data_IF_132933539925
#
_entry.id   IF_132933539925
#
_cell.length_a   1.000
_cell.length_b   1.000
_cell.length_c   1.000
_cell.angle_alpha   90.00
_cell.angle_beta   90.00
_cell.angle_gamma   90.00
#
_symmetry.space_group_name_H-M   'P 1'
#
loop_
_entity.id
_entity.type
_entity.pdbx_description
1 polymer ?
#
# COMPACT_ATOMS: atom_id res chain seq x y z
N UNK A 1 -61.89 58.99 41.10
CA UNK A 1 -62.73 58.60 39.82
C UNK A 1 -61.57 57.86 38.79
N UNK A 2 -62.60 57.09 38.49
CA UNK A 2 -62.60 56.74 37.35
C UNK A 2 -61.32 56.84 35.58
N UNK A 3 -60.86 55.60 35.52
CA UNK A 3 -61.97 54.69 34.81
C UNK A 3 -61.18 54.04 33.51
N UNK A 4 -61.81 53.34 32.97
CA UNK A 4 -61.42 52.79 31.27
C UNK A 4 -60.51 51.88 31.30
N UNK A 5 -61.02 50.36 31.20
CA UNK A 5 -60.81 49.16 30.84
C UNK A 5 -60.52 49.47 29.29
N UNK A 6 -59.44 49.09 28.87
CA UNK A 6 -59.35 48.78 26.85
C UNK A 6 -58.83 47.27 27.03
N UNK A 7 -60.08 46.73 25.96
CA UNK A 7 -60.00 45.32 25.92
C UNK A 7 -59.27 45.18 24.21
N UNK A 8 -57.96 44.68 24.33
CA UNK A 8 -57.55 44.39 22.88
C UNK A 8 -58.20 43.25 22.62
N UNK A 9 -58.57 43.61 21.32
CA UNK A 9 -58.66 41.76 20.60
C UNK A 9 -57.35 41.24 19.87
N UNK A 10 -57.44 40.00 20.16
CA UNK A 10 -56.14 39.83 19.52
C UNK A 10 -56.86 38.56 18.29
N UNK A 11 -57.12 39.40 17.33
CA UNK A 11 -57.47 38.64 15.51
C UNK A 11 -56.41 37.47 15.35
N UNK A 12 -57.04 36.11 15.87
CA UNK A 12 -56.06 34.75 15.04
C UNK A 12 -56.51 34.63 13.77
N UNK A 13 -55.85 35.30 12.61
CA UNK A 13 -55.87 34.93 11.56
C UNK A 13 -55.27 33.52 11.24
N UNK A 14 -55.75 32.75 11.01
CA UNK A 14 -54.95 30.95 10.35
C UNK A 14 -54.35 31.58 9.64
N UNK A 15 -52.68 30.48 9.13
CA UNK A 15 -51.69 30.60 7.96
C UNK A 15 -52.40 30.52 6.93
N UNK A 16 -52.45 30.75 5.93
CA UNK A 16 -52.84 30.98 4.83
C UNK A 16 -52.03 29.32 4.39
N UNK A 17 -53.23 28.45 3.10
CA UNK A 17 -52.73 27.07 2.57
C UNK A 17 -51.61 27.31 1.96
N UNK A 18 -50.99 28.45 1.16
CA UNK A 18 -49.89 28.90 0.92
C UNK A 18 -48.57 28.39 1.79
N UNK A 19 -48.84 28.94 3.29
CA UNK A 19 -47.32 28.70 4.08
C UNK A 19 -47.48 26.99 4.85
N UNK A 20 -48.47 26.74 4.53
CA UNK A 20 -48.69 24.65 4.51
C UNK A 20 -47.71 24.13 3.52
N UNK A 21 -47.88 24.43 2.25
CA UNK A 21 -46.97 24.12 1.10
C UNK A 21 -45.73 23.97 1.49
N UNK A 22 -45.41 25.60 1.71
CA UNK A 22 -43.75 25.61 1.77
C UNK A 22 -43.26 24.54 2.89
N UNK A 23 -43.63 24.45 3.86
CA UNK A 23 -43.50 23.84 4.93
C UNK A 23 -43.69 22.24 4.31
N UNK A 24 -44.42 21.77 3.59
CA UNK A 24 -44.35 20.21 3.46
C UNK A 24 -43.37 20.07 2.09
N UNK A 25 -42.74 20.87 1.13
CA UNK A 25 -42.10 21.04 0.10
C UNK A 25 -40.53 20.98 1.05
N UNK A 26 -40.00 21.84 2.19
CA UNK A 26 -39.18 21.70 2.43
C UNK A 26 -38.61 20.52 3.43
N UNK A 27 -39.89 19.26 4.01
CA UNK A 27 -39.19 18.59 4.46
C UNK A 27 -39.41 17.35 3.73
N UNK A 28 -39.18 16.88 2.56
CA UNK A 28 -38.90 16.10 1.15
C UNK A 28 -37.61 16.18 0.50
N UNK A 29 -36.66 16.72 1.10
CA UNK A 29 -35.33 17.46 0.59
C UNK A 29 -34.07 16.54 1.13
N UNK A 30 -34.65 16.00 2.31
CA UNK A 30 -33.69 15.65 3.37
C UNK A 30 -33.73 13.58 3.41
N UNK A 31 -34.10 12.88 2.97
CA UNK A 31 -33.74 11.74 2.55
C UNK A 31 -33.63 10.83 1.67
N UNK A 32 -32.57 11.50 0.85
CA UNK A 32 -31.11 10.54 -0.08
C UNK A 32 -30.21 10.20 0.93
N UNK A 33 -30.20 8.87 1.09
CA UNK A 33 -29.26 8.00 1.24
C UNK A 33 -28.04 8.46 0.88
N UNK A 34 -27.43 9.29 1.68
CA UNK A 34 -26.03 9.23 0.77
C UNK A 34 -25.42 7.15 0.75
N UNK A 35 -25.61 7.21 0.30
CA UNK A 35 -24.70 5.55 0.27
C UNK A 35 -23.35 6.14 -0.38
N UNK A 36 -22.52 6.15 0.62
CA UNK A 36 -21.29 6.32 0.86
C UNK A 36 -20.65 4.77 0.01
N UNK A 37 -20.91 4.56 -1.24
CA UNK A 37 -20.43 3.32 -1.75
C UNK A 37 -18.89 3.21 -1.47
N UNK A 38 -18.31 2.78 -0.38
CA UNK A 38 -17.30 2.20 0.39
C UNK A 38 -16.32 1.58 -1.14
N UNK A 39 -15.42 3.03 -1.37
CA UNK A 39 -14.15 3.18 -2.35
C UNK A 39 -13.76 1.71 -2.09
N UNK A 40 -13.90 0.85 -2.80
CA UNK A 40 -13.23 -0.26 -2.87
C UNK A 40 -11.66 -0.62 -2.76
N UNK A 41 -10.90 -0.60 -2.47
CA UNK A 41 -9.00 0.18 -2.46
C UNK A 41 -8.75 -1.01 -3.86
N UNK A 42 -7.86 -0.22 -4.97
CA UNK A 42 -7.54 -0.72 -6.15
C UNK A 42 -6.76 -2.37 -5.45
N UNK A 43 -7.19 -3.28 -6.09
CA UNK A 43 -6.54 -4.59 -6.27
C UNK A 43 -5.95 -5.02 -7.41
N UNK A 44 -4.81 -5.80 -7.56
CA UNK A 44 -3.97 -6.05 -8.62
C UNK A 44 -3.37 -7.82 -8.54
N UNK A 45 -4.11 -8.14 -9.60
CA UNK A 45 -3.73 -9.78 -9.84
C UNK A 45 -2.51 -10.31 -10.62
N UNK A 46 -1.46 -10.67 -10.00
CA UNK A 46 -0.52 -11.15 -10.74
C UNK A 46 -0.59 -12.32 -10.69
N UNK A 47 -0.64 -13.34 -12.37
CA UNK A 47 -0.41 -14.71 -12.46
C UNK A 47 1.06 -14.71 -13.13
N UNK A 48 1.47 -15.67 -12.36
CA UNK A 48 3.11 -16.09 -12.50
C UNK A 48 3.08 -17.36 -12.90
N UNK A 49 4.50 -18.11 -13.38
CA UNK A 49 4.71 -19.88 -13.57
C UNK A 49 5.06 -20.13 -12.22
N UNK A 50 4.75 -19.65 -10.98
CA UNK A 50 5.10 -20.53 -9.76
C UNK A 50 3.49 -20.39 -9.35
N UNK A 51 2.41 -19.66 -9.72
CA UNK A 51 1.19 -19.29 -8.89
C UNK A 51 0.44 -18.47 -8.83
N UNK A 52 -0.67 -17.65 -8.63
CA UNK A 52 -1.25 -16.34 -8.66
C UNK A 52 -1.58 -16.16 -7.10
N UNK A 53 -1.19 -14.29 -7.21
CA UNK A 53 -1.36 -13.82 -5.69
C UNK A 53 -2.19 -12.50 -6.18
N UNK A 54 -2.71 -12.06 -4.96
CA UNK A 54 -3.13 -10.45 -5.31
C UNK A 54 -2.54 -9.70 -4.34
N UNK A 55 -2.15 -8.43 -4.75
CA UNK A 55 -1.80 -6.95 -3.91
C UNK A 55 -2.87 -6.22 -3.80
N UNK A 56 -2.86 -5.62 -2.56
CA UNK A 56 -4.12 -4.41 -2.60
C UNK A 56 -3.18 -3.41 -2.44
N UNK A 57 -3.47 -1.75 -2.95
CA UNK A 57 -2.57 -0.85 -3.32
C UNK A 57 -3.65 -0.18 -1.80
N UNK A 58 -2.17 1.10 -0.98
CA UNK A 58 -2.84 1.71 -0.10
C UNK A 58 -3.45 2.94 -0.91
N UNK A 59 -3.96 3.81 0.10
CA UNK A 59 -4.64 4.92 -0.30
C UNK A 59 -3.70 6.15 -0.10
N UNK A 60 -2.71 5.93 1.05
CA UNK A 60 -2.16 6.73 1.78
C UNK A 60 -1.06 6.83 1.39
N UNK A 61 -0.74 5.95 0.38
CA UNK A 61 0.53 6.17 -0.60
C UNK A 61 0.35 6.22 -2.07
N UNK A 62 -0.29 8.07 -2.30
CA UNK A 62 -0.73 8.05 -3.57
C UNK A 62 0.03 7.68 -4.77
N UNK A 63 1.16 8.55 -4.64
CA UNK A 63 1.80 8.17 -5.85
C UNK A 63 2.55 6.99 -5.89
N UNK A 64 2.95 6.42 -5.57
CA UNK A 64 3.47 4.93 -5.30
C UNK A 64 2.38 4.06 -5.70
N UNK A 65 1.19 4.23 -5.53
CA UNK A 65 -0.13 3.45 -5.94
C UNK A 65 -0.52 3.79 -7.12
N UNK A 66 -0.85 4.57 -7.63
CA UNK A 66 -1.28 5.45 -8.70
C UNK A 66 -0.01 5.19 -10.36
N UNK A 67 0.87 5.62 -9.90
CA UNK A 67 2.15 4.90 -10.46
C UNK A 67 2.07 3.47 -10.85
N UNK A 68 2.35 2.58 -9.86
CA UNK A 68 1.95 1.43 -9.96
C UNK A 68 0.96 0.85 -11.02
N UNK A 69 -0.48 1.38 -10.50
CA UNK A 69 -1.86 1.38 -11.05
C UNK A 69 -1.40 1.41 -12.29
N UNK A 70 -0.59 2.59 -12.83
CA UNK A 70 -0.31 2.73 -14.41
C UNK A 70 0.19 1.93 -14.98
N UNK A 71 1.75 1.06 -14.22
CA UNK A 71 2.57 0.69 -15.05
C UNK A 71 2.09 -1.14 -15.35
N UNK A 72 0.80 -1.14 -14.31
CA UNK A 72 0.06 -2.20 -14.52
C UNK A 72 -0.96 -2.53 -16.10
N UNK A 73 -1.64 -1.38 -15.80
CA UNK A 73 -2.46 -1.07 -16.99
C UNK A 73 -1.67 -0.87 -18.33
N UNK A 74 -0.74 -0.51 -18.34
CA UNK A 74 0.35 -0.34 -19.47
C UNK A 74 0.75 -1.74 -19.80
N UNK A 75 0.82 -3.11 -19.28
CA UNK A 75 1.48 -4.59 -19.29
C UNK A 75 2.46 -4.38 -19.25
N UNK A 76 3.38 -3.33 -18.09
CA UNK A 76 4.43 -2.75 -17.95
C UNK A 76 5.36 -4.63 -17.47
N UNK A 77 4.84 -4.88 -16.51
CA UNK A 77 5.34 -5.67 -15.72
C UNK A 77 4.91 -7.57 -16.05
N UNK A 78 4.18 -7.73 -17.36
CA UNK A 78 3.82 -8.55 -18.54
C UNK A 78 5.40 -9.12 -18.85
N UNK A 79 5.62 -10.57 -18.68
CA UNK A 79 7.07 -11.13 -19.15
C UNK A 79 8.25 -10.78 -17.95
N UNK A 80 8.16 -9.81 -17.15
CA UNK A 80 9.33 -9.96 -16.37
C UNK A 80 9.40 -10.99 -15.29
N UNK A 81 10.86 -11.01 -14.82
CA UNK A 81 10.73 -11.70 -13.98
C UNK A 81 11.28 -11.19 -12.43
N UNK A 82 10.87 -12.37 -11.54
CA UNK A 82 11.49 -11.95 -10.41
C UNK A 82 12.88 -12.34 -10.24
N UNK A 83 13.48 -11.09 -10.45
CA UNK A 83 14.98 -11.14 -11.22
C UNK A 83 16.02 -11.28 -9.69
N UNK A 84 15.45 -11.30 -8.40
CA UNK A 84 16.27 -11.17 -7.42
C UNK A 84 15.39 -11.75 -5.91
N UNK A 85 15.73 -12.86 -5.93
CA UNK A 85 14.97 -13.69 -4.18
C UNK A 85 16.12 -14.17 -3.42
N UNK A 86 15.92 -13.38 -2.11
CA UNK A 86 16.69 -13.60 -1.10
C UNK A 86 15.26 -14.63 -0.32
N UNK A 87 16.03 -15.67 0.58
CA UNK A 87 14.75 -16.57 1.62
C UNK A 87 15.10 -16.15 2.80
N UNK A 88 13.90 -16.22 3.08
CA UNK A 88 13.69 -15.49 4.18
C UNK A 88 13.80 -14.01 4.68
N UNK A 89 13.28 -13.48 3.68
CA UNK A 89 13.58 -11.86 3.05
C UNK A 89 12.58 -11.48 2.23
N UNK A 90 12.83 -11.42 1.28
CA UNK A 90 11.98 -10.48 -0.02
C UNK A 90 11.94 -11.14 -1.67
N UNK A 91 11.20 -11.43 -1.94
CA UNK A 91 11.36 -10.93 -3.52
C UNK A 91 11.16 -10.10 -4.72
N UNK A 92 11.65 -9.61 -5.40
CA UNK A 92 12.21 -8.37 -6.29
C UNK A 92 12.00 -8.61 -7.90
N UNK A 93 10.84 -7.83 -8.26
CA UNK A 93 10.99 -7.76 -9.72
C UNK A 93 10.48 -6.02 -9.95
N UNK A 94 10.39 -5.88 -11.69
CA UNK A 94 10.66 -4.51 -11.95
C UNK A 94 11.44 -4.36 -13.02
N UNK A 95 12.29 -4.90 -13.04
CA UNK A 95 13.40 -4.55 -14.04
C UNK A 95 13.00 -4.87 -15.69
N UNK A 96 13.40 -4.11 -15.92
CA UNK A 96 12.84 -4.20 -17.49
C UNK A 96 13.50 -4.94 -18.44
N UNK A 97 14.96 -4.94 -18.37
CA UNK A 97 15.75 -6.20 -18.97
C UNK A 97 15.53 -6.80 -18.98
N UNK A 98 14.91 -7.92 -17.72
CA UNK A 98 14.72 -9.32 -17.39
C UNK A 98 13.75 -9.96 -18.18
N UNK A 99 12.91 -8.95 -18.57
CA UNK A 99 12.08 -9.66 -20.01
C UNK A 99 12.54 -10.64 -21.19
N UNK A 100 13.62 -10.79 -21.23
CA UNK A 100 14.15 -11.33 -22.43
C UNK A 100 15.68 -11.85 -22.20
N UNK A 101 15.87 -11.65 -20.42
CA UNK A 101 17.27 -12.00 -20.37
C UNK A 101 17.68 -13.68 -20.50
N UNK A 102 19.01 -13.84 -20.62
CA UNK A 102 19.24 -15.09 -20.79
C UNK A 102 19.75 -15.21 -19.07
N UNK A 103 19.88 -16.58 -19.11
CA UNK A 103 20.63 -17.23 -17.63
C UNK A 103 21.81 -16.43 -17.56
N UNK A 104 22.26 -16.25 -16.01
CA UNK A 104 23.55 -15.86 -15.30
C UNK A 104 23.47 -14.24 -15.81
N UNK A 105 22.19 -13.50 -16.36
CA UNK A 105 22.97 -12.40 -16.60
C UNK A 105 22.38 -11.40 -15.35
N UNK A 106 22.92 -10.90 -14.79
CA UNK A 106 22.82 -9.65 -13.15
C UNK A 106 21.83 -8.96 -14.02
N UNK A 107 21.00 -8.83 -13.15
CA UNK A 107 19.84 -7.92 -13.36
C UNK A 107 19.57 -6.64 -12.11
N UNK A 108 18.81 -5.78 -12.36
CA UNK A 108 18.25 -4.93 -11.21
C UNK A 108 19.28 -3.68 -11.18
N UNK A 109 19.72 -3.59 -12.44
CA UNK A 109 20.36 -1.69 -12.72
C UNK A 109 19.87 -1.33 -13.47
N UNK A 110 18.62 -2.07 -14.56
CA UNK A 110 18.03 -0.87 -15.23
C UNK A 110 16.65 0.03 -14.24
N UNK A 111 16.39 1.18 -15.44
CA UNK A 111 14.92 1.84 -14.80
C UNK A 111 15.57 2.80 -13.38
N UNK A 112 16.89 2.95 -13.50
CA UNK A 112 17.00 3.64 -12.03
C UNK A 112 17.16 5.29 -12.44
N UNK A 113 16.98 5.70 -13.56
CA UNK A 113 16.61 6.92 -13.67
C UNK A 113 15.55 7.55 -13.13
N UNK A 114 14.69 7.28 -13.28
CA UNK A 114 13.51 7.85 -13.03
C UNK A 114 12.91 7.23 -11.57
N UNK A 115 12.69 8.15 -10.58
CA UNK A 115 12.79 8.02 -9.33
C UNK A 115 11.04 8.48 -8.31
N UNK A 116 10.37 7.89 -7.70
CA UNK A 116 9.50 8.70 -7.03
C UNK A 116 10.02 9.26 -5.86
N UNK A 117 9.25 10.31 -4.96
CA UNK A 117 9.43 10.80 -3.69
C UNK A 117 8.79 10.13 -2.52
N UNK A 118 9.52 9.78 -1.83
CA UNK A 118 9.33 8.88 -0.55
C UNK A 118 7.98 8.94 -0.22
N UNK A 119 7.30 8.03 0.06
CA UNK A 119 5.85 8.14 0.78
C UNK A 119 5.87 7.10 2.42
N UNK A 120 7.00 7.19 3.29
CA UNK A 120 7.18 6.55 4.49
C UNK A 120 6.23 6.72 5.40
N UNK A 121 5.05 6.18 6.01
CA UNK A 121 4.29 6.71 6.94
C UNK A 121 3.82 5.31 7.83
N UNK A 122 4.99 5.69 9.19
CA UNK A 122 4.99 4.78 10.33
C UNK A 122 4.35 5.51 11.16
N UNK A 123 3.81 5.04 11.80
CA UNK A 123 3.67 3.43 12.20
C UNK A 123 3.27 2.88 11.43
N UNK A 124 1.83 3.30 10.37
CA UNK A 124 0.94 3.02 9.90
C UNK A 124 1.30 1.76 8.72
N UNK A 125 2.42 1.66 8.19
CA UNK A 125 2.80 1.18 6.73
C UNK A 125 4.22 0.81 6.98
N UNK A 126 4.23 -0.70 7.29
CA UNK A 126 6.15 -1.06 7.57
C UNK A 126 6.21 -2.26 6.85
N UNK A 127 6.95 -2.80 7.06
CA UNK A 127 7.75 -4.27 6.40
C UNK A 127 7.05 -5.50 6.76
N UNK A 128 5.55 -5.42 7.47
CA UNK A 128 5.61 -7.29 8.00
C UNK A 128 5.26 -7.37 6.78
N UNK A 129 5.55 -9.12 6.83
CA UNK A 129 5.32 -10.37 5.76
C UNK A 129 4.07 -9.96 4.92
N UNK A 130 4.19 -9.97 3.65
CA UNK A 130 3.46 -9.68 2.51
C UNK A 130 3.41 -8.01 2.24
N UNK A 131 3.86 -7.41 2.95
CA UNK A 131 4.46 -5.91 2.47
C UNK A 131 4.84 -5.72 1.19
N UNK A 132 3.98 -5.26 0.40
CA UNK A 132 4.45 -4.53 -0.88
C UNK A 132 4.73 -3.40 -1.17
N UNK A 133 6.42 -3.24 -1.32
CA UNK A 133 7.12 -2.11 -1.07
C UNK A 133 8.01 -1.61 -2.37
N UNK A 134 8.27 -0.27 -2.72
CA UNK A 134 9.47 -0.10 -3.52
C UNK A 134 10.62 -0.23 -3.67
N UNK A 135 11.46 -0.87 -4.11
CA UNK A 135 13.03 -0.92 -4.03
C UNK A 135 13.67 0.96 -4.23
N UNK A 136 14.97 0.88 -4.38
CA UNK A 136 15.96 2.11 -3.98
C UNK A 136 17.33 1.95 -4.21
N UNK A 137 18.08 2.64 -4.54
CA UNK A 137 19.47 2.89 -4.39
C UNK A 137 19.68 2.94 -2.69
N UNK A 138 21.55 2.53 -2.36
CA UNK A 138 21.56 3.30 -1.03
C UNK A 138 21.55 4.60 -1.01
N UNK A 139 21.40 5.11 0.72
CA UNK A 139 21.47 5.90 0.98
C UNK A 139 22.97 6.79 0.67
N UNK A 140 24.01 6.33 0.32
CA UNK A 140 25.15 6.88 -0.02
C UNK A 140 24.76 7.51 -1.38
N UNK A 141 24.18 7.11 -2.33
CA UNK A 141 24.01 7.67 -3.72
C UNK A 141 22.20 8.16 -3.86
N UNK A 142 21.63 7.96 -3.23
CA UNK A 142 19.96 8.71 -2.82
C UNK A 142 19.84 8.64 -1.20
N UNK A 143 20.64 9.93 -0.89
CA UNK A 143 20.14 10.58 0.63
C UNK A 143 18.82 11.08 0.62
N UNK A 144 17.85 11.20 -0.29
CA UNK A 144 16.91 11.61 -0.07
C UNK A 144 15.66 10.46 -0.45
N UNK A 145 16.04 9.09 -0.20
CA UNK A 145 15.63 7.52 -0.05
C UNK A 145 14.15 7.72 -1.13
N UNK A 146 14.98 8.31 -1.99
CA UNK A 146 13.45 8.12 -3.58
C UNK A 146 13.71 6.67 -3.93
N UNK A 147 12.40 6.61 -3.68
CA UNK A 147 12.16 4.68 -4.60
C UNK A 147 12.07 4.74 -6.23
N UNK A 148 12.66 3.61 -6.39
CA UNK A 148 13.12 3.33 -8.20
C UNK A 148 11.04 3.33 -8.54
N UNK A 149 10.96 4.00 -9.72
CA UNK A 149 9.72 3.96 -10.54
C UNK A 149 9.14 3.07 -10.90
N UNK A 150 9.83 1.74 -11.24
CA UNK A 150 9.69 0.71 -11.53
C UNK A 150 9.64 -1.07 -10.74
N UNK A 151 10.77 -0.88 -9.61
CA UNK A 151 11.44 -2.56 -8.98
C UNK A 151 10.49 -2.30 -7.80
N UNK A 152 9.82 -3.17 -7.73
CA UNK A 152 9.15 -3.37 -6.45
C UNK A 152 9.60 -4.67 -5.42
N UNK A 153 9.62 -4.60 -4.42
CA UNK A 153 9.90 -6.21 -3.54
C UNK A 153 8.26 -6.24 -2.53
N UNK A 154 8.10 -7.59 -2.25
CA UNK A 154 7.25 -8.68 -1.86
C UNK A 154 7.83 -9.04 -0.47
N UNK A 155 7.84 -8.02 0.53
CA UNK A 155 8.14 -8.86 2.10
C UNK A 155 7.94 -10.40 2.23
N UNK A 156 8.59 -11.17 2.62
CA UNK A 156 8.47 -12.55 3.67
C UNK A 156 9.14 -12.33 4.98
N UNK A 157 10.52 -12.22 5.32
CA UNK A 157 10.92 -11.82 6.42
C UNK A 157 10.67 -12.82 7.12
N UNK A 158 11.80 -13.11 8.37
CA UNK A 158 11.39 -13.76 9.30
C UNK A 158 11.02 -13.22 11.15
N UNK A 159 10.60 -14.27 11.25
CA UNK A 159 9.94 -14.07 13.05
C UNK A 159 11.07 -13.84 13.98
N UNK A 160 10.62 -13.03 14.94
CA UNK A 160 11.91 -12.21 15.97
C UNK A 160 11.39 -12.78 17.13
N UNK A 161 12.55 -13.22 17.75
CA UNK A 161 12.23 -12.83 19.45
C UNK A 161 12.68 -11.68 20.25
N UNK A 162 11.71 -11.26 20.99
CA UNK A 162 12.01 -9.59 21.71
C UNK A 162 14.01 -9.59 21.66
N UNK A 163 14.98 -10.59 22.19
CA UNK A 163 15.82 -10.25 22.42
C UNK A 163 17.01 -10.28 20.93
N UNK A 164 16.18 -10.44 20.12
CA UNK A 164 16.79 -10.42 18.34
C UNK A 164 16.20 -9.36 17.79
N UNK A 165 15.06 -8.96 17.98
CA UNK A 165 14.29 -7.46 17.35
C UNK A 165 14.48 -6.21 18.20
N UNK A 166 15.65 -6.06 19.52
CA UNK A 166 15.96 -5.19 20.44
C UNK A 166 17.38 -4.76 19.29
N UNK A 167 18.33 -5.55 18.92
CA UNK A 167 19.48 -4.14 18.27
C UNK A 167 18.85 -3.81 17.28
N UNK A 168 17.77 -4.30 16.40
CA UNK A 168 17.14 -4.27 14.61
C UNK A 168 16.08 -2.22 15.68
N UNK A 169 15.34 -2.70 16.06
CA UNK A 169 14.78 -1.03 16.83
C UNK A 169 15.41 -0.20 17.27
N UNK A 170 17.00 -0.15 17.94
CA UNK A 170 17.73 0.72 18.22
C UNK A 170 18.65 0.92 16.62
N UNK A 171 18.71 0.30 15.65
CA UNK A 171 19.26 1.00 14.41
C UNK A 171 17.78 1.55 13.36
N UNK A 172 16.98 1.18 13.55
CA UNK A 172 15.61 1.82 12.73
C UNK A 172 15.64 3.39 13.41
N UNK A 173 15.66 3.22 14.85
CA UNK A 173 15.63 4.80 15.60
C UNK A 173 16.62 5.55 14.73
N UNK A 174 17.59 5.03 14.91
CA UNK A 174 19.21 5.76 14.52
C UNK A 174 18.84 6.14 12.78
N UNK A 175 18.73 5.17 12.28
CA UNK A 175 17.85 5.82 10.66
C UNK A 175 17.00 6.69 10.46
N UNK A 176 16.03 6.51 11.35
CA UNK A 176 15.05 7.52 11.46
C UNK A 176 15.18 8.77 12.43
N UNK A 177 16.31 8.25 13.09
CA UNK A 177 16.29 10.14 14.12
C UNK A 177 15.12 10.07 14.95
N UNK A 178 14.42 8.97 15.19
CA UNK A 178 13.50 8.73 16.20
C UNK A 178 13.17 7.93 17.25
N UNK A 179 13.16 7.75 18.54
CA UNK A 179 13.25 6.81 19.17
C UNK A 179 11.43 5.98 19.27
N UNK A 180 11.89 4.90 19.41
CA UNK A 180 10.17 3.98 19.51
C UNK A 180 9.94 3.69 18.39
N UNK A 181 10.37 3.77 17.11
CA UNK A 181 9.80 4.10 15.71
C UNK A 181 9.64 2.61 15.76
N UNK A 182 9.35 1.20 16.13
CA UNK A 182 9.18 0.45 16.02
C UNK A 182 8.27 0.25 17.29
N UNK A 183 6.99 0.36 16.86
CA UNK A 183 5.94 0.37 18.43
C UNK A 183 5.34 -1.00 19.00
N UNK A 184 4.95 -1.16 20.04
CA UNK A 184 5.11 -2.36 20.48
C UNK A 184 3.89 -3.37 19.92
N UNK A 185 3.09 -2.64 18.92
CA UNK A 185 1.96 -3.67 18.65
C UNK A 185 3.13 -4.01 17.01
N UNK A 186 3.95 -3.30 16.09
CA UNK A 186 4.99 -3.41 15.14
C UNK A 186 5.75 -4.80 15.87
N UNK A 187 6.19 -4.65 17.10
CA UNK A 187 6.96 -5.49 17.34
C UNK A 187 6.34 -6.74 17.53
N UNK A 188 4.65 -7.19 18.46
CA UNK A 188 4.33 -7.80 17.75
C UNK A 188 4.15 -9.05 17.24
N UNK A 189 3.70 -8.19 15.67
CA UNK A 189 3.42 -8.58 14.69
C UNK A 189 4.95 -9.12 13.75
N UNK A 190 5.74 -8.42 14.30
CA UNK A 190 7.33 -9.20 13.82
C UNK A 190 7.63 -10.12 14.46
N UNK A 191 7.02 -10.74 15.90
CA UNK A 191 7.47 -12.39 16.81
C UNK A 191 6.32 -12.94 15.92
N UNK A 192 4.93 -12.58 16.28
CA UNK A 192 4.26 -13.83 15.01
C UNK A 192 4.14 -13.95 14.01
N UNK A 193 4.22 -13.07 12.96
CA UNK A 193 4.18 -13.34 11.76
C UNK A 193 5.35 -13.07 11.03
N UNK A 194 6.17 -12.53 11.35
CA UNK A 194 7.37 -11.68 11.05
C UNK A 194 7.55 -10.98 9.76
N UNK A 195 8.53 -10.43 9.30
CA UNK A 195 8.73 -9.24 8.06
C UNK A 195 10.06 -8.64 8.20
N UNK A 196 10.49 -7.55 7.77
CA UNK A 196 11.62 -7.08 7.31
C UNK A 196 11.66 -5.80 8.45
N UNK A 197 11.89 -5.68 9.69
CA UNK A 197 11.83 -4.65 10.49
C UNK A 197 13.04 -3.82 10.00
N UNK A 198 14.34 -4.21 9.50
CA UNK A 198 15.54 -3.40 9.33
C UNK A 198 14.95 -2.40 7.91
N UNK A 199 14.07 -2.22 7.24
CA UNK A 199 13.74 -1.30 6.37
C UNK A 199 12.71 -0.39 6.56
N UNK A 200 12.11 -0.50 7.52
CA UNK A 200 11.26 0.61 8.70
C UNK A 200 11.93 1.75 8.51
N UNK A 201 10.67 2.59 7.91
CA UNK A 201 11.60 4.25 7.99
C UNK A 201 12.40 4.48 6.41
N UNK A 202 13.14 3.70 5.91
CA UNK A 202 13.67 3.87 5.02
C UNK A 202 13.37 3.48 3.56
N UNK A 203 11.84 2.34 3.48
CA UNK A 203 11.57 2.18 2.03
C UNK A 203 9.95 2.37 2.14
N UNK A 204 9.37 2.71 0.90
CA UNK A 204 8.26 3.25 1.07
C UNK A 204 7.39 2.06 0.76
N UNK A 205 6.65 1.15 1.78
CA UNK A 205 5.39 0.59 1.71
C UNK A 205 4.18 1.03 1.16
N UNK A 206 3.48 0.67 0.33
CA UNK A 206 2.64 1.27 -0.85
C UNK A 206 1.57 0.28 -0.73
N UNK A 207 1.49 -0.90 -0.51
CA UNK A 207 0.67 -2.33 -0.73
C UNK A 207 0.85 -3.66 -0.03
N UNK A 208 -0.02 -4.73 0.12
CA UNK A 208 0.20 -5.69 0.79
C UNK A 208 -0.56 -6.84 0.23
N UNK A 209 0.09 -8.01 -0.05
CA UNK A 209 -0.41 -9.25 -0.30
C UNK A 209 -1.93 -9.42 0.70
N UNK A 210 -2.85 -9.87 -0.06
CA UNK A 210 -4.19 -10.06 0.14
C UNK A 210 -4.86 -11.52 0.16
N UNK A 211 -4.45 -11.95 -1.28
CA UNK A 211 -4.47 -13.37 -1.44
C UNK A 211 -3.15 -13.96 -2.10
N UNK A 212 -2.37 -15.15 -1.99
CA UNK A 212 -1.81 -16.28 -2.44
C UNK A 212 -0.63 -15.91 -1.94
N UNK A 213 -0.51 -15.86 -0.37
CA UNK A 213 0.50 -15.69 0.23
C UNK A 213 1.48 -16.53 0.54
N UNK A 214 1.12 -18.24 0.48
CA UNK A 214 1.85 -19.80 -0.12
C UNK A 214 2.44 -19.28 -1.36
N UNK A 215 1.92 -18.00 -2.38
CA UNK A 215 2.85 -18.42 -3.73
C UNK A 215 3.89 -17.34 -3.18
N UNK A 216 4.21 -16.41 -2.33
CA UNK A 216 4.96 -16.00 -2.11
C UNK A 216 6.21 -16.67 -1.68
N UNK A 217 5.67 -17.58 -0.41
CA UNK A 217 6.34 -18.46 0.47
C UNK A 217 7.14 -19.56 -0.67
N UNK A 218 6.36 -19.98 -1.70
CA UNK A 218 7.19 -20.90 -3.03
C UNK A 218 8.03 -20.40 -3.62
N UNK A 219 7.90 -18.99 -4.10
CA UNK A 219 8.83 -18.12 -4.40
C UNK A 219 10.21 -17.95 -4.00
N UNK A 220 9.89 -17.54 -2.28
CA UNK A 220 11.10 -17.09 -1.69
C UNK A 220 12.33 -17.75 -1.23
N UNK A 221 11.59 -19.64 -1.64
CA UNK A 221 12.41 -21.08 -1.03
C UNK A 221 13.07 -21.50 -2.30
N UNK A 222 13.10 -20.65 -3.44
CA UNK A 222 14.02 -21.32 -5.08
C UNK A 222 15.04 -21.12 -4.93
N UNK A 223 15.82 -21.42 -5.61
CA UNK A 223 17.55 -21.98 -5.54
C UNK A 223 18.04 -20.86 -6.11
N UNK A 224 18.69 -20.07 -5.68
CA UNK A 224 19.15 -18.99 -6.17
C UNK A 224 20.98 -18.66 -6.75
N UNK A 225 21.67 -18.14 -7.48
CA UNK A 225 22.80 -18.35 -8.04
C UNK A 225 23.68 -16.75 -6.91
N UNK A 226 24.53 -16.67 -7.05
CA UNK A 226 25.50 -15.63 -6.49
C UNK A 226 25.15 -14.72 -6.45
N UNK A 227 24.31 -13.37 -7.70
CA UNK A 227 23.76 -12.71 -7.42
C UNK A 227 21.67 -12.71 -7.05
N UNK A 228 21.63 -13.99 -6.19
CA UNK A 228 20.16 -14.13 -5.46
C UNK A 228 19.05 -14.41 -6.87
N UNK A 229 19.70 -13.99 -8.43
CA UNK A 229 18.77 -14.57 -9.20
C UNK A 229 18.15 -16.34 -8.82
N UNK A 230 16.58 -16.49 -8.96
CA UNK A 230 16.22 -17.72 -9.21
C UNK A 230 16.88 -18.55 -10.00
N UNK A 231 17.35 -19.53 -10.45
CA UNK A 231 18.19 -20.65 -10.91
C UNK A 231 17.13 -20.92 -12.40
N UNK A 232 15.57 -20.99 -12.13
CA UNK A 232 14.95 -21.16 -12.71
C UNK A 232 13.92 -20.15 -12.80
N UNK A 233 13.92 -19.66 -13.78
CA UNK A 233 13.03 -18.11 -14.00
C UNK A 233 11.98 -18.45 -13.48
N UNK A 234 11.48 -17.03 -12.32
CA UNK A 234 10.20 -16.91 -12.20
C UNK A 234 9.64 -15.50 -12.63
N UNK A 235 8.75 -16.27 -13.32
CA UNK A 235 8.27 -14.91 -14.47
C UNK A 235 6.15 -14.80 -13.85
N UNK A 236 6.54 -13.42 -14.53
CA UNK A 236 4.89 -12.72 -14.31
C UNK A 236 4.57 -12.72 -15.55
N UNK A 237 3.76 -13.70 -15.82
CA UNK A 237 2.74 -13.93 -17.06
C UNK A 237 2.07 -12.88 -17.33
N UNK A 238 1.17 -12.17 -16.24
CA UNK A 238 0.38 -11.14 -16.75
C UNK A 238 0.44 -10.44 -15.39
N UNK A 239 -0.71 -9.19 -15.32
CA UNK A 239 -0.36 -8.24 -13.95
C UNK A 239 -1.65 -7.45 -14.58
N UNK A 240 -2.73 -7.21 -13.64
CA UNK A 240 -4.12 -6.84 -14.27
C UNK A 240 -4.50 -6.20 -12.86
N UNK A 241 -5.22 -4.93 -13.01
CA UNK A 241 -6.14 -4.58 -12.01
C UNK A 241 -7.37 -5.14 -12.02
N UNK A 242 -7.69 -5.96 -10.26
CA UNK A 242 -9.38 -6.80 -10.90
C UNK A 242 -10.08 -5.95 -9.54
N UNK A 243 -9.63 -5.12 -9.12
CA UNK A 243 -10.45 -4.51 -7.94
C UNK A 243 -10.36 -3.16 -8.11
N UNK A 244 -11.48 -2.46 -8.62
CA UNK A 244 -11.11 -0.52 -8.91
C UNK A 244 -11.98 -0.05 -7.69
N UNK A 245 -11.42 1.26 -7.69
CA UNK A 245 -12.06 2.50 -6.81
C UNK A 245 -13.22 2.93 -8.25
N UNK A 246 -14.18 3.09 -8.38
CA UNK A 246 -15.49 3.35 -8.59
C UNK A 246 -15.63 4.71 -7.98
#
# INVERSE_FOLDING_TARGET
PQGREGKTHHDLTPPSLMHRLIVLLCTFSLLFPLSGRARRDTQVEFVTTAGNFTVRLLRDTPVHSRHFEQLVRAGYYNGLLFHRVIRDFMIQAGDSTSRNAAPGVLLGEADRKETLAPEIDLPYHYHRRGALAMARESDEVNPGRRSSATQFYIVWGKTFTPARLAPVRARVDEATGQEGTITSSMAEEYEHTGGAPHLDGQYTVFGEVVKGLSVIDKIQRVATDDNDRPLEDVRILSARVVGERR
#
